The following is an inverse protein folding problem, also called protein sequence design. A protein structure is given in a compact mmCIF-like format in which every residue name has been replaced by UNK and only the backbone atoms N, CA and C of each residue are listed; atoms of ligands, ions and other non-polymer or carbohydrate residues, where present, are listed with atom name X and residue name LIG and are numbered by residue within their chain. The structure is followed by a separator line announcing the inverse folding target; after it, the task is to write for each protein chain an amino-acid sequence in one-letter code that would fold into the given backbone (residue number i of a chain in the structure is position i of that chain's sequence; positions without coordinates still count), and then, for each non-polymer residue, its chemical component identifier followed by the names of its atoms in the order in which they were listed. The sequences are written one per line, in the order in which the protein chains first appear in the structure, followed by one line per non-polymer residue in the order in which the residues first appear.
data_IF_644126336768
#
_entry.id   IF_644126336768
#
_cell.length_a   1.000
_cell.length_b   1.000
_cell.length_c   1.000
_cell.angle_alpha   90.00
_cell.angle_beta   90.00
_cell.angle_gamma   90.00
#
_symmetry.space_group_name_H-M   'P 1'
#
loop_
_entity.id
_entity.type
_entity.pdbx_description
1 polymer ?
#
# COMPACT_ATOMS: atom_id res chain seq x y z
N UNK A 1 -1.07 -2.82 -10.14
CA UNK A 1 -0.45 -1.34 -9.13
C UNK A 1 0.36 -2.09 -8.30
N UNK A 2 0.07 -2.98 -6.85
CA UNK A 2 1.18 -3.85 -6.21
C UNK A 2 2.05 -4.30 -6.85
N UNK A 3 1.80 -5.10 -8.48
CA UNK A 3 2.93 -6.07 -8.27
C UNK A 3 3.96 -5.19 -9.40
N UNK A 4 3.25 -4.48 -10.11
CA UNK A 4 4.11 -3.81 -10.73
C UNK A 4 5.42 -2.46 -10.26
N UNK A 5 4.83 -2.16 -9.05
CA UNK A 5 5.34 -1.58 -7.81
C UNK A 5 6.44 -2.15 -7.50
N UNK A 6 6.45 -3.59 -7.02
CA UNK A 6 7.27 -4.22 -6.68
C UNK A 6 8.50 -4.74 -7.60
N UNK A 7 7.92 -5.17 -9.20
CA UNK A 7 8.32 -6.09 -9.59
C UNK A 7 8.66 -5.39 -11.16
N UNK A 8 8.34 -4.62 -11.73
CA UNK A 8 8.96 -3.61 -12.53
C UNK A 8 10.25 -3.28 -12.78
N UNK A 9 10.93 -3.08 -13.72
CA UNK A 9 12.50 -3.36 -14.10
C UNK A 9 12.21 -1.55 -15.37
N UNK A 10 12.91 -0.87 -14.92
CA UNK A 10 13.38 -0.35 -13.38
C UNK A 10 11.99 0.10 -12.72
N UNK A 11 11.98 -0.01 -11.63
CA UNK A 11 10.59 -0.07 -10.10
C UNK A 11 10.07 1.06 -10.56
N UNK A 12 8.39 1.03 -10.26
CA UNK A 12 7.97 2.53 -10.62
C UNK A 12 7.98 3.54 -9.60
N UNK A 13 8.49 3.32 -8.79
CA UNK A 13 9.24 4.66 -7.96
C UNK A 13 10.61 5.22 -8.63
N UNK A 14 11.16 4.29 -9.11
CA UNK A 14 12.47 4.40 -9.97
C UNK A 14 12.38 4.88 -11.53
N UNK A 15 11.04 4.97 -11.96
CA UNK A 15 10.95 4.95 -13.51
C UNK A 15 10.81 6.45 -13.54
N UNK A 16 11.60 6.85 -14.75
CA UNK A 16 11.51 8.31 -15.29
C UNK A 16 10.57 8.57 -16.11
N UNK A 17 10.04 7.56 -16.82
CA UNK A 17 8.74 7.51 -17.64
C UNK A 17 7.40 7.68 -17.20
N UNK A 18 7.17 7.80 -15.82
CA UNK A 18 6.15 7.57 -15.73
C UNK A 18 5.61 9.20 -15.04
N UNK A 19 4.49 9.54 -15.99
CA UNK A 19 4.02 10.76 -15.28
C UNK A 19 3.92 11.15 -13.37
N UNK A 20 4.60 12.77 -13.28
CA UNK A 20 4.59 12.37 -11.59
C UNK A 20 3.42 12.66 -11.28
N UNK A 21 1.72 13.28 -11.34
CA UNK A 21 0.80 12.56 -11.39
C UNK A 21 0.49 11.47 -10.96
N UNK A 22 0.48 10.56 -11.99
CA UNK A 22 -0.12 9.33 -12.36
C UNK A 22 1.27 8.54 -10.90
N UNK A 23 2.32 8.81 -10.77
CA UNK A 23 3.42 7.92 -9.61
C UNK A 23 2.83 8.54 -8.25
N UNK A 24 2.10 9.74 -8.28
CA UNK A 24 1.54 10.15 -6.60
C UNK A 24 0.48 9.08 -6.41
N UNK A 25 -0.43 8.77 -7.52
CA UNK A 25 -1.36 8.29 -7.37
C UNK A 25 -0.82 6.12 -6.78
N UNK A 26 -0.36 6.04 -7.78
CA UNK A 26 0.67 4.56 -7.76
C UNK A 26 0.92 4.78 -5.85
N UNK A 27 1.95 5.48 -5.82
CA UNK A 27 2.42 5.72 -4.40
C UNK A 27 1.31 5.28 -2.99
N UNK A 28 -0.12 6.26 -3.38
CA UNK A 28 -0.93 6.43 -2.42
C UNK A 28 -1.58 4.97 -2.40
N UNK A 29 -1.62 4.36 -3.66
CA UNK A 29 -2.55 3.35 -3.97
C UNK A 29 -2.02 2.28 -2.62
N UNK A 30 -0.27 2.03 -3.37
CA UNK A 30 0.47 0.99 -2.79
C UNK A 30 0.64 1.50 -1.33
N UNK A 31 0.53 2.53 -0.67
CA UNK A 31 0.34 2.67 0.98
C UNK A 31 -0.92 2.56 1.42
N UNK A 32 -1.54 2.18 0.58
CA UNK A 32 -2.97 2.19 1.32
C UNK A 32 -3.18 0.45 1.30
N UNK A 33 -2.92 -0.22 0.20
CA UNK A 33 -3.00 -1.62 0.21
C UNK A 33 -1.98 -2.18 1.61
N UNK A 34 -1.10 -1.42 1.70
CA UNK A 34 0.08 -1.77 3.04
C UNK A 34 -0.72 -1.88 4.22
N UNK A 35 -1.74 -0.98 4.70
CA UNK A 35 -2.77 -0.87 5.14
C UNK A 35 -3.40 -2.14 5.85
N UNK A 36 -3.77 -2.77 4.55
CA UNK A 36 -4.60 -3.76 4.98
C UNK A 36 -4.23 -5.56 4.68
N UNK A 37 -2.58 -5.29 5.12
CA UNK A 37 -1.93 -6.72 5.56
C UNK A 37 -1.91 -6.82 6.94
N UNK A 38 -2.91 -7.67 7.83
CA UNK A 38 -3.22 -7.39 9.61
C UNK A 38 -2.27 -8.09 9.76
N UNK A 39 -1.26 -9.53 9.05
CA UNK A 39 -0.29 -10.11 9.84
C UNK A 39 1.29 -8.86 9.43
N UNK A 40 1.35 -8.02 8.35
CA UNK A 40 2.56 -7.41 8.01
C UNK A 40 2.91 -7.81 6.69
N UNK A 41 3.94 -7.70 6.74
CA UNK A 41 4.74 -8.56 5.50
C UNK A 41 6.15 -8.30 5.03
N UNK A 42 7.06 -9.37 4.15
CA UNK A 42 8.04 -9.26 4.48
C UNK A 42 8.40 -9.48 2.99
N UNK A 43 9.22 -8.88 2.27
CA UNK A 43 9.64 -8.88 1.25
C UNK A 43 11.09 -8.59 0.57
N UNK A 44 12.00 -9.83 -0.06
CA UNK A 44 13.28 -9.84 -0.42
C UNK A 44 13.30 -9.54 -1.83
N UNK A 45 13.94 -8.93 -2.39
CA UNK A 45 13.95 -8.66 -3.61
C UNK A 45 15.09 -9.99 -4.42
N UNK A 46 16.13 -10.31 -3.21
CA UNK A 46 16.73 -11.48 -3.66
C UNK A 46 16.54 -12.54 -3.47
N UNK A 47 15.16 -13.33 -3.28
CA UNK A 47 14.21 -13.77 -3.20
C UNK A 47 13.91 -15.05 -4.44
N UNK A 48 14.23 -16.09 -4.38
CA UNK A 48 13.91 -16.47 -5.70
C UNK A 48 12.11 -16.68 -6.01
N UNK A 49 11.05 -16.54 -4.98
CA UNK A 49 9.63 -16.55 -4.55
C UNK A 49 9.33 -15.27 -4.24
N UNK A 50 10.13 -13.86 -4.33
CA UNK A 50 9.65 -12.41 -4.24
C UNK A 50 8.73 -12.10 -5.14
N UNK A 51 8.63 -12.98 -6.76
CA UNK A 51 7.40 -12.46 -7.37
C UNK A 51 6.09 -13.12 -7.26
N UNK A 52 6.14 -14.60 -6.68
CA UNK A 52 5.37 -14.97 -6.38
C UNK A 52 4.47 -14.40 -4.75
N UNK A 53 5.57 -14.46 -4.02
CA UNK A 53 5.22 -13.64 -2.87
C UNK A 53 4.45 -12.03 -3.09
N UNK A 54 5.25 -11.69 -3.86
CA UNK A 54 4.55 -10.18 -4.36
C UNK A 54 2.92 -10.18 -4.76
N UNK A 55 2.82 -11.49 -5.59
CA UNK A 55 1.81 -11.76 -6.16
C UNK A 55 0.81 -11.95 -5.15
N UNK A 56 1.04 -13.11 -4.31
CA UNK A 56 -0.30 -13.17 -3.10
C UNK A 56 -0.53 -12.40 -1.86
N UNK A 57 0.51 -11.74 -1.45
CA UNK A 57 0.04 -10.27 -0.94
C UNK A 57 -0.40 -9.11 -1.22
N UNK A 58 -0.33 -9.33 -2.89
CA UNK A 58 -1.05 -7.99 -3.51
C UNK A 58 -2.60 -8.34 -3.80
N UNK A 59 -2.53 -9.76 -4.12
CA UNK A 59 -4.13 -10.05 -3.61
C UNK A 59 -4.94 -10.15 -2.34
N UNK A 60 -4.02 -10.50 -1.44
CA UNK A 60 -4.68 -10.21 -0.37
C UNK A 60 -5.22 -8.65 -0.13
N UNK A 61 -4.07 -7.95 0.02
CA UNK A 61 -4.22 -6.54 0.11
C UNK A 61 -5.87 -6.16 -0.20
N UNK A 62 -5.45 -6.54 -1.69
CA UNK A 62 -6.15 -6.02 -2.72
C UNK A 62 -8.05 -6.45 -2.08
N UNK A 63 -8.28 -7.69 -1.82
CA UNK A 63 -9.18 -8.51 -1.35
C UNK A 63 -9.98 -7.59 0.09
N UNK A 64 -8.85 -7.33 0.79
CA UNK A 64 -8.91 -6.67 2.02
C UNK A 64 -9.43 -5.00 1.82
N UNK A 65 -8.56 -4.64 0.73
CA UNK A 65 -9.37 -3.40 1.00
C UNK A 65 -10.29 -2.99 0.07
N UNK A 66 -11.27 -4.31 -0.57
CA UNK A 66 -12.29 -4.05 -1.19
C UNK A 66 -13.30 -4.33 -0.17
N UNK A 67 -13.08 -5.32 0.79
CA UNK A 67 -14.01 -5.80 2.15
C UNK A 67 -14.43 -4.51 2.77
N UNK A 68 -12.83 -3.47 2.77
CA UNK A 68 -13.18 -2.55 4.09
C UNK A 68 -14.21 -1.40 3.38
N UNK A 69 -13.57 -1.19 1.89
CA UNK A 69 -14.77 -0.12 0.94
C UNK A 69 -16.10 -0.34 1.26
N UNK A 70 -16.19 -1.67 1.00
CA UNK A 70 -18.02 -2.33 0.67
C UNK A 70 -18.40 -1.98 2.23
N UNK A 71 -17.77 -1.79 3.39
CA UNK A 71 -18.18 -1.88 4.89
C UNK A 71 -18.34 -0.56 4.71
N UNK A 72 -18.05 0.75 4.19
CA UNK A 72 -17.87 1.89 3.98
C UNK A 72 -18.41 2.20 3.12
N UNK A 73 -19.55 1.70 2.12
CA UNK A 73 -20.47 2.59 1.57
C UNK A 73 -19.76 2.32 -0.29
N UNK A 74 -18.96 1.85 -0.28
CA UNK A 74 -18.43 1.50 -1.93
C UNK A 74 -17.71 0.40 -2.18
N UNK A 75 -18.44 -0.32 -3.38
CA UNK A 75 -18.80 -1.20 -3.85
C UNK A 75 -18.03 -1.55 -4.87
N UNK A 76 -16.73 -0.39 -5.51
CA UNK A 76 -16.61 -0.05 -6.56
C UNK A 76 -15.22 -0.85 -7.13
N UNK A 77 -14.92 -1.44 -7.42
CA UNK A 77 -13.60 -2.22 -8.29
C UNK A 77 -12.57 -1.76 -9.12
N UNK A 78 -12.95 -0.37 -9.71
CA UNK A 78 -12.18 0.41 -10.63
C UNK A 78 -10.99 1.21 -9.75
N UNK A 79 -9.94 1.10 -10.17
CA UNK A 79 -9.00 1.23 -9.10
C UNK A 79 -9.38 2.73 -9.00
N UNK A 80 -8.83 3.81 -9.62
CA UNK A 80 -8.84 5.10 -9.52
C UNK A 80 -10.09 5.43 -8.68
N UNK A 81 -11.53 4.91 -8.53
CA UNK A 81 -12.75 4.85 -8.23
C UNK A 81 -12.45 4.49 -6.27
N UNK A 82 -12.11 3.58 -6.27
CA UNK A 82 -11.34 2.81 -5.02
C UNK A 82 -10.43 3.51 -4.39
N UNK A 83 -9.67 4.21 -5.26
CA UNK A 83 -8.62 5.42 -4.68
C UNK A 83 -9.02 6.69 -3.78
N UNK A 84 -9.84 7.04 -4.63
CA UNK A 84 -10.57 8.72 -4.40
C UNK A 84 -11.38 7.99 -2.96
N UNK A 85 -12.19 6.79 -2.75
CA UNK A 85 -13.29 6.38 -1.95
C UNK A 85 -11.79 6.56 -0.54
N UNK A 86 -10.87 5.55 -0.79
CA UNK A 86 -9.81 5.54 0.03
C UNK A 86 -9.60 7.08 0.86
N UNK A 87 -9.35 8.19 -0.06
CA UNK A 87 -8.53 9.30 0.27
C UNK A 87 -9.98 9.96 0.97
N UNK A 88 -11.64 9.74 0.98
CA UNK A 88 -12.42 10.04 1.39
C UNK A 88 -12.21 10.10 3.07
N UNK A 89 -12.31 8.84 2.96
CA UNK A 89 -12.22 7.79 4.05
C UNK A 89 -11.09 7.81 4.94
N UNK A 90 -9.73 8.31 4.56
CA UNK A 90 -8.64 9.00 5.37
C UNK A 90 -8.69 10.07 5.85
N UNK A 91 -9.04 11.09 4.92
CA UNK A 91 -9.59 12.36 5.66
C UNK A 91 -10.39 12.67 6.60
N UNK A 92 -11.88 11.35 6.87
CA UNK A 92 -12.37 11.21 7.67
C UNK A 92 -12.05 10.77 9.50
N UNK A 93 -10.76 10.69 9.29
CA UNK A 93 -9.99 9.40 10.25
C UNK A 93 -10.30 7.86 10.51
N UNK A 94 -10.65 7.35 9.71
CA UNK A 94 -11.50 6.18 9.56
C UNK A 94 -10.17 5.17 9.20
N UNK A 95 -9.16 5.53 8.91
CA UNK A 95 -8.12 4.50 8.24
C UNK A 95 -7.04 4.64 9.85
N UNK A 96 -7.25 5.77 10.74
CA UNK A 96 -6.34 5.87 11.84
C UNK A 96 -5.83 4.53 12.58
N UNK A 97 -6.66 3.75 12.96
CA UNK A 97 -6.32 2.22 13.51
C UNK A 97 -5.75 1.33 12.80
N UNK A 98 -5.86 1.86 11.27
CA UNK A 98 -5.32 0.50 10.18
C UNK A 98 -3.96 1.29 10.28
N UNK A 99 -3.67 2.66 10.05
CA UNK A 99 -2.25 3.03 10.32
C UNK A 99 -1.21 2.79 11.63
N UNK A 100 -2.31 2.83 12.69
CA UNK A 100 -1.67 2.48 13.93
C UNK A 100 -1.39 1.21 14.12
N UNK A 101 -1.48 0.17 13.49
CA UNK A 101 -1.41 -0.88 13.58
C UNK A 101 -0.46 -1.13 12.46
N UNK A 102 -0.60 -0.36 11.48
CA UNK A 102 0.72 -0.52 10.53
C UNK A 102 2.13 -0.39 11.02
N UNK A 103 1.78 1.12 12.03
CA UNK A 103 3.27 1.40 12.91
C UNK A 103 4.09 0.48 13.61
N UNK A 104 2.61 -0.08 14.66
CA UNK A 104 3.09 -1.45 15.12
C UNK A 104 3.91 -2.38 14.72
N UNK A 105 3.57 -3.35 13.57
CA UNK A 105 4.08 -4.05 13.24
C UNK A 105 5.04 -3.51 12.72
N UNK A 106 5.52 -2.18 11.85
CA UNK A 106 6.86 -1.37 11.84
C UNK A 106 7.74 -2.01 12.87
N UNK A 107 7.25 -1.63 13.65
CA UNK A 107 8.01 -1.59 15.14
C UNK A 107 8.21 -2.89 15.93
N UNK A 108 7.86 -3.96 15.17
CA UNK A 108 7.74 -5.26 15.92
C UNK A 108 8.70 -6.00 14.49
N UNK A 109 8.93 -5.35 13.13
CA UNK A 109 9.71 -5.91 12.55
C UNK A 109 8.76 -6.95 11.42
N UNK A 110 7.59 -6.90 11.46
CA UNK A 110 6.82 -7.37 11.11
C UNK A 110 6.41 -6.88 9.49
N UNK A 111 7.16 -5.85 9.43
CA UNK A 111 6.97 -5.20 7.99
C UNK A 111 8.43 -4.72 7.26
N UNK A 112 8.99 -5.69 6.10
CA UNK A 112 9.71 -5.84 5.49
C UNK A 112 10.06 -5.01 4.32
N UNK A 113 9.66 -3.65 3.74
CA UNK A 113 9.56 -2.95 2.27
C UNK A 113 10.66 -2.89 1.58
N UNK A 114 11.03 -2.69 0.92
CA UNK A 114 11.93 -3.21 0.13
C UNK A 114 11.67 -1.56 -0.55
N UNK A 115 10.94 -0.77 -0.51
CA UNK A 115 10.53 0.95 -1.16
C UNK A 115 11.53 2.06 -0.60
N UNK A 116 12.48 2.50 -1.44
CA UNK A 116 12.86 3.57 -0.61
C UNK A 116 11.92 4.61 0.51
N UNK A 117 12.02 4.87 1.48
CA UNK A 117 11.10 5.78 2.04
C UNK A 117 11.08 7.30 1.47
N UNK A 118 11.48 7.76 0.51
CA UNK A 118 10.48 9.11 -0.22
C UNK A 118 10.15 8.63 -1.06
N UNK A 119 9.80 7.25 -1.38
CA UNK A 119 8.60 6.90 -2.62
C UNK A 119 7.46 6.64 -1.85
N UNK A 120 7.57 6.56 -0.48
CA UNK A 120 6.25 6.06 0.41
C UNK A 120 5.42 7.40 0.71
N UNK A 121 4.18 7.08 0.98
CA UNK A 121 3.41 8.52 1.24
C UNK A 121 3.41 8.82 2.55
N UNK A 122 3.25 10.07 3.04
CA UNK A 122 3.67 10.50 4.32
C UNK A 122 2.99 9.58 5.49
N UNK A 123 1.51 9.15 5.59
CA UNK A 123 1.13 8.11 6.74
C UNK A 123 1.74 6.51 6.99
N UNK A 124 2.34 6.72 5.59
CA UNK A 124 3.27 5.14 5.92
C UNK A 124 4.66 5.24 6.46
N UNK A 125 5.42 6.59 5.90
CA UNK A 125 6.83 6.60 6.73
C UNK A 125 6.61 7.47 8.15
N UNK A 126 5.41 7.94 8.84
CA UNK A 126 5.69 8.98 9.93
C UNK A 126 4.91 8.49 10.48
N UNK A 127 5.08 7.90 12.03
CA UNK A 127 4.09 7.36 12.80
C UNK A 127 3.27 8.64 13.39
N UNK A 128 1.88 8.17 13.56
CA UNK A 128 0.94 9.65 14.06
C UNK A 128 1.56 9.61 15.44
N UNK A 129 1.21 11.28 15.60
CA UNK A 129 1.72 11.59 16.90
C UNK A 129 0.62 11.44 17.93
N UNK A 130 0.69 10.56 18.44
CA UNK A 130 -0.50 10.44 20.25
C UNK A 130 -1.11 11.48 20.73
#
# INVERSE_FOLDING_TARGET
MWFGWFTAEPRVYASKSIKKTALYELRHVVGYLMLFLPTGFALNPSSPAFKSEVLVLGKQAQGNTLAFLKKHGSSTVAAGTALKALRKIHKLGKLNDHIAQYHDRLDQGAVVDPTPSAALPAFIRVKPSQ
#
